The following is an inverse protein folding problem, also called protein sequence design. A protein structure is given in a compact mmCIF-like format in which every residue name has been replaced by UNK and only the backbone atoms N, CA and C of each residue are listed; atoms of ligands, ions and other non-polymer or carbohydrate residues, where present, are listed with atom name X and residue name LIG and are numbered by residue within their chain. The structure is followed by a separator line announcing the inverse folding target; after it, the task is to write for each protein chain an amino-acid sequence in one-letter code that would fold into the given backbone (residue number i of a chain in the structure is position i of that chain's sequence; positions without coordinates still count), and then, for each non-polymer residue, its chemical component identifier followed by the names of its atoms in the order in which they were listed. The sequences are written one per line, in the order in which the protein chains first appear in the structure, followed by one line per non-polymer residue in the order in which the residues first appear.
data_IF_474430087718
#
_entry.id   IF_474430087718
#
_cell.length_a   1.000
_cell.length_b   1.000
_cell.length_c   1.000
_cell.angle_alpha   90.00
_cell.angle_beta   90.00
_cell.angle_gamma   90.00
#
_symmetry.space_group_name_H-M   'P 1'
#
loop_
_entity.id
_entity.type
_entity.pdbx_description
1 polymer ?
#
# COMPACT_ATOMS: atom_id res chain seq x y z
N UNK A 1 3.23 11.88 -2.72
CA UNK A 1 3.78 10.47 -2.62
C UNK A 1 5.73 10.79 -3.61
N UNK A 2 5.47 11.64 -4.56
CA UNK A 2 6.21 11.72 -5.52
C UNK A 2 7.26 12.23 -5.20
N UNK A 3 7.03 13.38 -4.41
CA UNK A 3 8.32 14.19 -3.97
C UNK A 3 9.14 13.30 -2.69
N UNK A 4 8.28 12.53 -2.21
CA UNK A 4 8.90 11.47 -0.86
C UNK A 4 10.35 10.53 -1.81
N UNK A 5 9.79 9.99 -3.09
CA UNK A 5 10.67 9.39 -3.86
C UNK A 5 12.10 10.28 -4.10
N UNK A 6 10.95 11.52 -4.68
CA UNK A 6 12.03 12.38 -5.47
C UNK A 6 11.93 12.02 -7.03
N UNK A 7 10.55 11.90 -7.31
CA UNK A 7 10.39 11.60 -8.88
C UNK A 7 10.41 13.09 -9.19
N UNK A 8 10.09 14.13 -8.50
CA UNK A 8 10.42 15.66 -8.38
C UNK A 8 10.62 16.43 -7.40
N UNK A 9 11.31 17.18 -8.18
CA UNK A 9 12.31 18.10 -6.87
C UNK A 9 10.87 19.13 -6.25
N UNK A 10 10.75 19.08 -5.39
CA UNK A 10 9.97 20.66 -5.01
C UNK A 10 10.29 21.98 -5.62
N UNK A 11 9.30 22.80 -5.64
CA UNK A 11 9.88 24.30 -6.07
C UNK A 11 9.87 25.49 -4.81
N UNK A 12 9.31 25.27 -3.86
CA UNK A 12 9.89 25.94 -3.00
C UNK A 12 9.88 24.68 -1.12
N UNK A 13 10.13 25.12 -0.15
CA UNK A 13 10.15 24.11 0.96
C UNK A 13 11.00 23.37 0.71
N UNK A 14 11.29 22.16 1.49
CA UNK A 14 11.52 21.15 1.51
C UNK A 14 10.99 19.96 2.15
N UNK A 15 11.62 18.56 1.38
CA UNK A 15 10.70 17.18 2.18
C UNK A 15 11.79 16.48 2.52
N UNK A 16 11.88 15.85 3.90
CA UNK A 16 13.04 15.34 4.69
C UNK A 16 12.25 13.88 4.99
N UNK A 17 13.14 12.74 5.00
CA UNK A 17 13.18 11.77 4.94
C UNK A 17 13.95 11.56 6.09
N UNK A 18 13.82 10.97 7.29
CA UNK A 18 14.73 10.20 8.08
C UNK A 18 15.62 11.75 8.96
N UNK A 19 14.90 12.66 8.89
CA UNK A 19 15.78 14.20 9.46
C UNK A 19 16.42 15.06 7.95
N UNK A 20 16.64 13.70 7.16
CA UNK A 20 17.81 14.62 6.01
C UNK A 20 16.59 14.98 4.69
N UNK A 21 16.82 16.13 3.93
CA UNK A 21 16.24 16.38 2.89
C UNK A 21 16.40 15.90 1.55
N UNK A 22 15.55 15.42 1.34
CA UNK A 22 15.36 14.36 0.47
C UNK A 22 16.65 14.60 -0.88
N UNK A 23 17.19 15.81 -1.05
CA UNK A 23 17.85 16.58 -2.08
C UNK A 23 19.09 16.13 -2.05
N UNK A 24 19.66 15.87 -0.53
CA UNK A 24 20.72 15.38 0.04
C UNK A 24 21.19 13.77 0.25
N UNK A 25 20.10 13.28 -0.28
CA UNK A 25 20.53 11.83 -0.47
C UNK A 25 20.97 11.77 -1.72
N UNK A 26 21.84 10.54 -1.85
CA UNK A 26 21.96 9.83 -2.85
C UNK A 26 20.94 9.08 -3.66
N UNK A 27 20.05 9.04 -4.58
CA UNK A 27 18.83 8.46 -5.25
C UNK A 27 18.80 7.29 -5.38
N UNK A 28 20.05 6.26 -5.45
CA UNK A 28 19.61 5.03 -5.28
C UNK A 28 19.31 4.71 -3.53
N UNK A 29 20.32 5.23 -2.86
CA UNK A 29 19.96 4.78 -1.37
C UNK A 29 18.86 5.41 -1.17
N UNK A 30 18.13 6.50 -1.55
CA UNK A 30 16.90 6.72 -0.89
C UNK A 30 15.47 6.05 -1.54
N UNK A 31 16.20 6.13 -3.11
CA UNK A 31 14.91 4.76 -3.38
C UNK A 31 14.85 3.28 -3.16
N UNK A 32 15.60 2.48 -2.32
CA UNK A 32 16.36 1.55 -1.95
C UNK A 32 15.75 1.32 -0.16
N UNK A 33 15.18 2.69 0.44
CA UNK A 33 14.77 2.85 1.47
C UNK A 33 13.00 2.94 1.54
N UNK A 34 12.49 3.16 0.73
CA UNK A 34 11.07 3.97 0.16
C UNK A 34 10.26 3.06 -1.19
N UNK A 35 9.57 2.14 -0.29
CA UNK A 35 8.63 1.36 -1.42
C UNK A 35 7.38 2.20 -1.64
N UNK A 36 7.04 1.85 -3.10
CA UNK A 36 5.56 2.13 -3.48
C UNK A 36 4.51 1.74 -3.69
N UNK A 37 3.68 1.11 -3.45
CA UNK A 37 2.68 0.58 -4.29
C UNK A 37 1.52 1.45 -5.07
N UNK A 38 1.41 1.67 -6.21
CA UNK A 38 0.62 2.46 -6.80
C UNK A 38 -0.82 1.38 -7.01
N UNK A 39 -1.86 2.94 -7.11
CA UNK A 39 -2.86 2.51 -7.32
C UNK A 39 -3.36 1.66 -8.99
N UNK A 40 -2.53 1.86 -9.60
CA UNK A 40 -2.28 0.93 -11.22
C UNK A 40 -0.83 0.25 -11.11
N UNK A 41 -1.29 -1.20 -10.63
CA UNK A 41 -0.53 -2.36 -10.35
C UNK A 41 0.13 -2.69 -11.61
N UNK A 42 1.14 -2.79 -11.85
CA UNK A 42 2.18 -3.59 -12.87
C UNK A 42 2.47 -4.41 -12.79
N UNK A 43 2.45 -5.79 -13.50
CA UNK A 43 3.26 -6.94 -13.08
C UNK A 43 3.75 -7.35 -14.44
N UNK A 44 5.09 -8.09 -14.71
CA UNK A 44 6.05 -8.28 -15.73
C UNK A 44 5.97 -9.49 -16.35
N UNK A 45 6.04 -10.29 -17.78
CA UNK A 45 6.16 -11.72 -18.22
C UNK A 45 7.32 -12.14 -17.57
N UNK A 46 6.94 -13.26 -16.97
CA UNK A 46 7.80 -13.97 -16.32
C UNK A 46 6.87 -14.92 -15.05
N UNK A 47 7.56 -15.81 -14.08
CA UNK A 47 6.76 -16.30 -12.88
C UNK A 47 6.43 -15.28 -12.00
N UNK A 48 5.54 -16.16 -11.08
CA UNK A 48 5.32 -15.29 -10.00
C UNK A 48 6.69 -14.51 -8.84
N UNK A 49 7.48 -15.91 -8.73
CA UNK A 49 8.98 -15.70 -8.49
C UNK A 49 9.97 -14.84 -8.95
N UNK A 50 9.63 -14.38 -10.31
CA UNK A 50 10.47 -13.11 -11.20
C UNK A 50 10.06 -11.87 -10.89
N UNK A 51 8.59 -12.18 -10.88
CA UNK A 51 7.85 -10.46 -10.59
C UNK A 51 7.62 -10.46 -8.98
N UNK A 52 7.83 -10.77 -7.98
CA UNK A 52 8.31 -10.96 -6.63
C UNK A 52 10.19 -10.52 -6.40
N UNK A 53 11.20 -10.91 -7.21
CA UNK A 53 12.48 -10.64 -6.96
C UNK A 53 12.78 -9.38 -7.75
N UNK A 54 11.58 -8.51 -8.96
CA UNK A 54 11.92 -7.17 -8.56
C UNK A 54 11.88 -6.36 -7.46
N UNK A 55 11.32 -6.49 -6.23
CA UNK A 55 11.17 -6.12 -4.82
C UNK A 55 12.97 -6.33 -4.56
N UNK A 56 13.22 -7.56 -4.76
CA UNK A 56 14.83 -7.70 -4.39
C UNK A 56 14.90 -9.28 -5.00
N UNK A 57 16.48 -9.37 -5.96
CA UNK A 57 16.85 -10.06 -7.05
C UNK A 57 17.40 -11.20 -6.27
N UNK A 58 18.20 -11.12 -5.12
CA UNK A 58 18.46 -11.68 -4.29
C UNK A 58 17.48 -12.78 -3.08
N UNK A 59 16.37 -12.15 -3.17
CA UNK A 59 15.62 -13.00 -2.39
C UNK A 59 15.26 -14.49 -2.84
N UNK A 60 15.28 -14.92 -1.92
CA UNK A 60 15.19 -16.45 -1.51
C UNK A 60 13.24 -16.90 -2.24
N UNK A 61 13.28 -17.98 -2.13
CA UNK A 61 11.94 -18.75 -2.12
C UNK A 61 11.22 -18.51 -1.15
N UNK A 62 12.06 -18.91 0.23
CA UNK A 62 11.21 -18.49 1.33
C UNK A 62 11.15 -17.27 2.05
N UNK A 63 11.60 -15.99 1.50
CA UNK A 63 11.29 -15.02 1.54
C UNK A 63 10.40 -14.43 0.48
N UNK A 64 10.01 -14.70 -0.29
CA UNK A 64 9.10 -14.55 -0.93
C UNK A 64 7.48 -14.92 -0.70
N UNK A 65 7.72 -16.42 -0.18
CA UNK A 65 6.81 -16.79 0.48
C UNK A 65 6.38 -16.12 1.75
N UNK A 66 7.08 -16.08 2.74
CA UNK A 66 6.96 -14.88 3.79
C UNK A 66 5.97 -13.80 3.03
N UNK A 67 6.51 -12.97 2.33
CA UNK A 67 6.49 -11.61 1.83
C UNK A 67 4.50 -11.73 1.15
N UNK A 68 4.96 -13.11 0.47
CA UNK A 68 3.12 -13.63 0.04
C UNK A 68 2.07 -13.54 1.27
N UNK A 69 3.01 -14.58 2.19
CA UNK A 69 2.07 -14.51 3.18
C UNK A 69 1.45 -13.20 3.78
N UNK A 70 2.34 -12.53 3.94
CA UNK A 70 1.94 -11.00 4.48
C UNK A 70 1.20 -10.45 3.85
N UNK A 71 1.40 -10.58 2.66
CA UNK A 71 0.36 -9.45 1.32
C UNK A 71 -1.21 -10.65 1.82
N UNK A 72 -1.25 -11.80 2.37
CA UNK A 72 -2.22 -12.87 1.56
C UNK A 72 -2.46 -13.22 0.70
N UNK A 73 -1.31 -13.17 -0.29
CA UNK A 73 -1.39 -13.39 -1.52
C UNK A 73 -1.06 -15.27 -1.64
N UNK A 74 -0.08 -15.93 -1.07
CA UNK A 74 -0.34 -17.87 -0.59
C UNK A 74 -1.26 -17.99 -1.17
N UNK A 75 -2.71 -17.30 -0.25
CA UNK A 75 -4.28 -18.21 -0.49
C UNK A 75 -4.53 -18.49 -1.84
N UNK A 76 -4.48 -17.45 -3.12
CA UNK A 76 -4.48 -17.68 -4.20
C UNK A 76 -3.47 -18.47 -5.15
N UNK A 77 -1.63 -18.58 -4.42
CA UNK A 77 -0.76 -18.76 -5.24
C UNK A 77 -1.10 -20.70 -5.19
N UNK A 78 -1.49 -20.92 -3.54
CA UNK A 78 -1.59 -22.26 -3.53
C UNK A 78 -2.83 -23.28 -4.36
N UNK A 79 -3.62 -22.03 -4.95
CA UNK A 79 -4.81 -23.07 -5.74
C UNK A 79 -4.24 -23.11 -7.27
N UNK A 80 -2.77 -22.38 -7.22
CA UNK A 80 -2.39 -22.54 -8.83
C UNK A 80 -1.21 -24.11 -9.11
N UNK A 81 -1.64 -24.62 -10.32
CA UNK A 81 -0.96 -26.08 -10.91
C UNK A 81 0.43 -25.38 -10.40
N UNK A 82 0.92 -24.40 -11.12
CA UNK A 82 2.67 -24.41 -10.86
C UNK A 82 2.72 -23.50 -9.54
N UNK A 83 2.25 -23.23 -8.66
CA UNK A 83 2.34 -22.35 -7.71
C UNK A 83 2.86 -21.19 -7.68
N UNK A 84 3.86 -20.93 -7.54
CA UNK A 84 5.14 -19.66 -7.40
C UNK A 84 5.92 -19.57 -8.98
N UNK A 85 5.56 -20.79 -9.78
CA UNK A 85 6.60 -21.13 -10.50
C UNK A 85 5.80 -20.41 -11.79
N UNK A 86 4.03 -20.13 -11.45
CA UNK A 86 2.88 -19.82 -12.42
C UNK A 86 3.39 -18.60 -13.39
N UNK A 87 3.38 -18.49 -14.76
CA UNK A 87 3.57 -17.56 -15.16
C UNK A 87 2.48 -16.52 -15.47
N UNK A 88 3.23 -15.01 -15.37
CA UNK A 88 1.96 -14.09 -15.42
C UNK A 88 2.40 -13.41 -16.88
N UNK A 89 1.29 -13.22 -17.18
CA UNK A 89 1.31 -12.78 -18.81
C UNK A 89 1.62 -11.00 -18.59
N UNK A 90 1.90 -10.70 -19.64
CA UNK A 90 2.27 -9.16 -20.13
C UNK A 90 0.95 -8.35 -18.98
N UNK A 91 1.69 -7.84 -18.18
CA UNK A 91 0.65 -6.96 -17.52
C UNK A 91 0.08 -7.28 -16.50
N UNK A 92 -0.03 -9.04 -16.33
CA UNK A 92 -0.94 -9.72 -15.19
C UNK A 92 -2.20 -9.94 -16.15
N UNK A 93 -2.47 -9.99 -17.39
CA UNK A 93 -3.68 -10.26 -17.85
C UNK A 93 -4.29 -11.53 -17.53
N UNK A 94 -3.89 -12.51 -16.82
CA UNK A 94 -3.97 -13.28 -16.30
C UNK A 94 -4.28 -13.67 -14.79
N UNK A 95 -4.34 -12.85 -14.21
CA UNK A 95 -4.43 -12.24 -12.55
C UNK A 95 -5.16 -11.59 -12.38
N UNK A 96 -6.53 -11.10 -11.47
CA UNK A 96 -7.34 -10.47 -11.18
C UNK A 96 -6.51 -9.43 -10.53
N UNK A 97 -7.47 -8.42 -10.76
CA UNK A 97 -7.17 -6.70 -10.11
C UNK A 97 -6.38 -6.79 -8.52
N UNK A 98 -7.22 -7.97 -7.61
CA UNK A 98 -7.12 -7.92 -6.05
C UNK A 98 -5.70 -8.98 -6.03
N UNK A 99 -5.61 -9.79 -7.29
CA UNK A 99 -4.35 -11.00 -7.05
C UNK A 99 -3.13 -10.10 -7.45
N UNK A 100 -3.44 -9.34 -8.63
CA UNK A 100 -2.36 -8.13 -8.94
C UNK A 100 -1.57 -7.45 -8.06
N UNK A 101 -2.74 -6.82 -6.98
CA UNK A 101 -2.68 -5.47 -5.62
C UNK A 101 -1.46 -6.83 -4.93
N UNK A 102 -1.95 -7.90 -4.38
CA UNK A 102 -0.99 -8.68 -3.61
C UNK A 102 0.20 -8.71 -3.95
N UNK A 103 -0.04 -9.22 -5.04
CA UNK A 103 1.65 -9.70 -5.68
C UNK A 103 3.00 -8.13 -5.37
N UNK A 104 1.93 -6.53 -5.66
CA UNK A 104 2.69 -5.81 -5.98
C UNK A 104 3.01 -5.05 -4.20
N UNK A 105 1.89 -5.86 -3.32
CA UNK A 105 2.34 -5.93 -1.79
C UNK A 105 3.48 -6.38 -1.34
N UNK A 106 3.75 -7.94 -1.72
CA UNK A 106 4.68 -9.04 -1.41
C UNK A 106 5.84 -8.38 -2.38
N UNK A 107 5.80 -7.85 -3.22
CA UNK A 107 7.06 -7.62 -4.08
C UNK A 107 7.70 -5.90 -3.09
N UNK A 108 6.42 -4.92 -2.65
CA UNK A 108 7.25 -4.21 -1.90
C UNK A 108 7.87 -4.48 -0.68
N UNK A 109 7.40 -5.08 -0.05
CA UNK A 109 7.90 -5.73 1.41
C UNK A 109 9.00 -6.36 1.04
N UNK A 110 9.09 -7.27 0.08
CA UNK A 110 10.22 -7.92 -0.38
C UNK A 110 11.60 -6.89 -0.41
N UNK A 111 11.29 -6.03 -0.57
CA UNK A 111 13.38 -4.58 -0.57
C UNK A 111 13.04 -4.29 0.92
N UNK A 112 12.16 -4.52 1.89
CA UNK A 112 12.29 -4.14 3.77
C UNK A 112 12.41 -2.93 3.53
N UNK A 113 11.64 -2.14 2.53
CA UNK A 113 11.43 -0.71 3.35
C UNK A 113 11.59 0.26 4.77
N UNK A 114 12.31 1.45 4.81
CA UNK A 114 12.02 2.29 5.71
C UNK A 114 10.87 2.81 5.71
N UNK A 115 9.92 3.36 4.32
CA UNK A 115 8.71 3.53 4.10
C UNK A 115 8.42 3.04 3.57
N UNK A 116 6.80 2.96 3.47
CA UNK A 116 6.43 1.77 2.81
C UNK A 116 4.82 3.01 2.29
N UNK A 117 5.13 3.37 1.13
CA UNK A 117 3.60 3.86 0.50
C UNK A 117 2.62 2.89 0.09
N UNK A 118 1.55 3.11 0.35
CA UNK A 118 0.34 2.54 -0.27
C UNK A 118 -0.75 3.35 -0.94
N UNK A 119 -0.87 3.70 -2.22
CA UNK A 119 -1.45 4.81 -2.68
C UNK A 119 -3.17 4.45 -3.46
N UNK A 120 -3.85 4.22 -2.65
CA UNK A 120 -5.01 3.14 -2.90
C UNK A 120 -5.26 1.68 -3.48
N UNK A 121 -3.64 1.09 -2.94
CA UNK A 121 -3.44 -0.09 -3.36
C UNK A 121 -4.45 -1.20 -2.97
N UNK A 122 -5.13 -1.10 -1.69
CA UNK A 122 -6.07 -2.34 -1.36
C UNK A 122 -7.32 -1.82 -1.93
N UNK A 123 -7.85 -0.84 -2.64
CA UNK A 123 -9.16 -0.76 -3.63
C UNK A 123 -9.80 -1.89 -4.13
N UNK A 124 -8.67 -3.15 -4.60
CA UNK A 124 -9.39 -4.16 -5.62
C UNK A 124 -9.42 -4.94 -4.55
N UNK A 125 -9.24 -5.47 -2.94
CA UNK A 125 -8.81 -6.31 -2.45
C UNK A 125 -9.92 -5.84 -1.37
N UNK A 126 -11.05 -7.11 -0.52
CA UNK A 126 -12.06 -7.12 -0.23
C UNK A 126 -11.24 -6.78 1.36
N UNK A 127 -12.05 -6.07 2.17
CA UNK A 127 -12.48 -5.01 3.24
C UNK A 127 -11.93 -5.98 4.46
N UNK A 128 -11.86 -7.34 4.09
CA UNK A 128 -11.87 -8.12 5.48
C UNK A 128 -9.89 -8.82 5.51
N UNK A 129 -9.76 -9.03 3.95
CA UNK A 129 -8.38 -9.13 3.05
C UNK A 129 -7.28 -8.28 3.54
N UNK A 130 -8.21 -6.68 3.16
CA UNK A 130 -6.70 -5.44 3.39
C UNK A 130 -7.10 -5.72 4.90
N UNK A 131 -7.95 -5.64 6.16
CA UNK A 131 -7.47 -5.46 6.96
C UNK A 131 -6.76 -7.10 8.18
N UNK A 132 -6.26 -7.90 7.31
CA UNK A 132 -5.26 -9.10 7.73
C UNK A 132 -3.91 -8.49 7.16
N UNK A 133 -4.11 -8.27 5.67
CA UNK A 133 -3.01 -7.18 4.87
C UNK A 133 -2.66 -6.48 5.88
N UNK A 134 -3.08 -5.48 6.64
CA UNK A 134 -3.14 -4.14 7.91
C UNK A 134 -2.13 -4.81 9.28
N UNK A 135 -3.09 -5.83 9.75
CA UNK A 135 -3.01 -6.85 10.68
C UNK A 135 -1.59 -7.31 10.31
N UNK A 136 -0.84 -8.15 9.28
CA UNK A 136 0.35 -8.20 8.76
C UNK A 136 1.64 -7.35 8.70
N UNK A 137 1.02 -5.94 8.79
CA UNK A 137 2.20 -5.09 8.54
C UNK A 137 2.70 -4.57 9.96
N UNK A 138 1.47 -4.92 11.32
CA UNK A 138 2.10 -4.61 12.39
C UNK A 138 3.00 -5.61 13.03
N UNK A 139 2.98 -6.55 12.41
CA UNK A 139 3.50 -7.72 13.16
C UNK A 139 4.80 -7.65 12.32
N UNK A 140 5.19 -7.68 10.98
CA UNK A 140 6.06 -8.33 10.38
C UNK A 140 6.85 -7.02 9.99
N UNK A 141 6.40 -5.68 9.70
CA UNK A 141 7.44 -4.64 9.15
C UNK A 141 7.00 -3.39 10.56
N UNK A 142 6.98 -3.78 12.10
CA UNK A 142 6.50 -2.74 13.08
C UNK A 142 7.77 -1.51 12.63
N UNK A 143 9.20 -1.27 12.02
CA UNK A 143 9.67 -0.19 12.35
C UNK A 143 9.72 0.13 10.95
N UNK A 144 8.58 0.03 9.76
CA UNK A 144 8.42 0.80 8.75
C UNK A 144 7.78 1.56 9.37
N UNK A 145 7.89 3.18 8.89
CA UNK A 145 6.67 4.02 8.27
C UNK A 145 5.77 3.59 7.22
N UNK A 146 4.31 3.58 7.31
CA UNK A 146 3.39 3.26 6.54
C UNK A 146 2.74 3.91 6.12
N UNK A 147 2.68 4.68 5.20
CA UNK A 147 1.87 5.86 4.66
C UNK A 147 0.46 5.37 4.06
N UNK A 148 -0.75 5.37 3.76
CA UNK A 148 -1.31 4.61 3.41
C UNK A 148 -2.84 5.89 2.74
N UNK A 149 -2.98 5.90 1.33
CA UNK A 149 -3.51 6.99 0.57
C UNK A 149 -4.45 6.53 0.40
N UNK A 150 -6.07 6.29 0.82
CA UNK A 150 -7.05 5.86 0.63
C UNK A 150 -8.04 6.21 0.65
N UNK A 151 -9.33 5.88 -0.20
CA UNK A 151 -10.55 6.71 -0.34
C UNK A 151 -11.69 6.39 0.78
N UNK A 152 -11.67 4.72 1.16
CA UNK A 152 -12.01 4.50 2.33
C UNK A 152 -11.67 4.60 3.58
N UNK A 153 -12.49 5.31 4.55
CA UNK A 153 -11.71 5.71 5.56
C UNK A 153 -11.75 4.13 6.84
N UNK A 154 -12.07 3.30 6.35
CA UNK A 154 -12.00 1.94 7.43
C UNK A 154 -10.60 1.37 6.84
N UNK A 155 -10.09 1.66 6.04
CA UNK A 155 -8.84 1.46 5.34
C UNK A 155 -8.04 2.28 6.45
N UNK A 156 -7.99 3.71 6.82
CA UNK A 156 -7.00 4.66 7.64
C UNK A 156 -6.99 4.84 9.05
N UNK A 157 -8.72 4.11 9.44
CA UNK A 157 -9.45 4.63 10.59
C UNK A 157 -8.37 3.91 12.21
N UNK A 158 -7.93 3.19 11.98
CA UNK A 158 -6.64 2.49 12.76
C UNK A 158 -5.27 3.14 12.70
N UNK A 159 -4.87 4.09 11.91
CA UNK A 159 -3.39 4.68 12.12
C UNK A 159 -3.41 5.96 13.27
N UNK A 160 -1.83 5.95 13.26
CA UNK A 160 -1.53 6.62 14.05
C UNK A 160 -2.25 7.77 14.42
N UNK A 161 -2.41 8.39 13.00
CA UNK A 161 -2.05 9.78 12.68
C UNK A 161 -2.87 9.69 11.04
N UNK A 162 -4.29 10.27 10.84
CA UNK A 162 -4.58 10.84 9.71
C UNK A 162 -4.31 12.54 9.31
N UNK A 163 -3.95 12.56 8.26
CA UNK A 163 -3.87 13.69 7.41
C UNK A 163 -5.02 13.64 6.26
N UNK A 164 -5.68 14.76 7.04
CA UNK A 164 -6.93 15.67 5.95
C UNK A 164 -6.72 16.74 4.63
N UNK A 165 -6.50 16.82 4.11
CA UNK A 165 -6.09 17.52 3.06
C UNK A 165 -7.35 18.11 2.15
N UNK A 166 -7.52 19.31 2.13
CA UNK A 166 -8.43 20.05 1.27
C UNK A 166 -7.67 21.29 -0.05
N UNK A 167 -8.15 21.84 -0.34
CA UNK A 167 -7.62 22.56 -1.70
C UNK A 167 -5.57 22.56 -1.47
N UNK A 168 -5.27 21.32 -1.34
CA UNK A 168 -3.80 21.46 -1.28
C UNK A 168 -3.10 22.10 0.21
N UNK A 169 -4.17 22.31 1.37
CA UNK A 169 -3.80 22.63 2.33
C UNK A 169 -4.34 21.48 3.77
N UNK A 170 -3.28 21.60 4.38
CA UNK A 170 -3.88 20.58 6.18
C UNK A 170 -4.83 21.22 6.48
N UNK A 171 -5.98 20.65 6.54
CA UNK A 171 -7.69 20.67 7.27
C UNK A 171 -7.51 20.19 8.89
N UNK A 172 -6.62 19.28 8.76
CA UNK A 172 -6.66 18.46 9.77
C UNK A 172 -5.58 17.36 9.59
N UNK A 173 -4.93 17.14 11.31
CA UNK A 173 -4.05 15.97 11.19
C UNK A 173 -4.05 15.32 13.16
N UNK A 174 -4.60 14.26 12.72
CA UNK A 174 -4.67 13.39 14.26
C UNK A 174 -5.51 12.32 14.10
N UNK A 175 -5.54 11.87 15.35
CA UNK A 175 -6.32 10.50 15.49
C UNK A 175 -7.76 10.51 14.80
N UNK A 176 -8.30 9.19 14.37
CA UNK A 176 -9.94 8.83 13.80
C UNK A 176 -10.74 9.85 14.62
N UNK A 177 -10.71 9.26 15.64
CA UNK A 177 -11.76 9.73 17.01
C UNK A 177 -11.60 11.26 17.18
N UNK A 178 -10.57 11.89 17.16
CA UNK A 178 -10.43 13.66 17.19
C UNK A 178 -11.07 14.00 15.97
N UNK A 179 -10.31 13.21 14.84
CA UNK A 179 -11.20 14.38 13.52
C UNK A 179 -12.18 14.03 13.56
N UNK A 180 -12.97 13.11 13.83
CA UNK A 180 -14.29 12.80 13.86
C UNK A 180 -15.25 13.98 14.85
N UNK A 181 -14.16 14.46 15.72
CA UNK A 181 -14.76 15.27 16.78
C UNK A 181 -14.70 16.61 16.25
N UNK A 182 -13.58 17.40 15.46
CA UNK A 182 -13.22 18.30 15.41
C UNK A 182 -12.86 18.95 14.11
N UNK A 183 -13.04 17.56 12.84
CA UNK A 183 -13.04 18.03 11.79
C UNK A 183 -14.34 17.70 10.72
N UNK A 184 -14.86 19.24 10.56
CA UNK A 184 -15.96 18.64 9.62
C UNK A 184 -16.03 17.72 8.66
N UNK A 185 -14.78 18.15 7.56
CA UNK A 185 -14.63 17.46 6.43
C UNK A 185 -14.71 16.02 6.38
N UNK A 186 -13.88 15.57 7.35
CA UNK A 186 -13.56 14.61 8.04
C UNK A 186 -14.77 13.52 8.58
N UNK A 187 -15.49 13.92 9.23
CA UNK A 187 -16.83 13.80 9.40
C UNK A 187 -18.02 13.58 8.08
N UNK A 188 -18.14 14.52 7.74
CA UNK A 188 -18.70 14.40 6.20
C UNK A 188 -18.46 13.05 5.46
N UNK A 189 -17.17 13.02 5.19
CA UNK A 189 -16.84 11.95 4.37
C UNK A 189 -17.53 10.13 5.35
N UNK A 190 -16.87 10.29 6.33
CA UNK A 190 -17.15 9.29 7.30
C UNK A 190 -18.82 8.89 7.18
N UNK A 191 -19.27 10.10 8.02
CA UNK A 191 -21.04 9.81 7.64
C UNK A 191 -21.72 9.16 6.06
N UNK A 192 -20.94 9.84 5.14
CA UNK A 192 -21.53 9.06 3.82
C UNK A 192 -21.04 8.11 3.50
N UNK A 193 -19.93 7.31 3.95
CA UNK A 193 -19.33 5.83 4.08
C UNK A 193 -20.47 4.99 4.77
N UNK A 194 -20.17 5.46 5.90
CA UNK A 194 -21.23 4.66 6.49
C UNK A 194 -22.72 4.46 6.22
N UNK A 195 -23.64 5.66 5.79
CA UNK A 195 -24.79 5.71 5.69
C UNK A 195 -24.82 5.61 4.27
N UNK A 196 -23.87 5.14 3.15
CA UNK A 196 -24.14 4.36 1.72
C UNK A 196 -23.93 3.26 1.97
N UNK A 197 -23.62 3.01 2.93
CA UNK A 197 -22.94 1.51 3.36
C UNK A 197 -24.47 0.12 3.43
N UNK A 198 -25.18 1.35 3.98
CA UNK A 198 -26.71 0.56 4.29
C UNK A 198 -27.76 -0.22 3.59
N UNK A 199 -27.61 0.70 2.19
CA UNK A 199 -28.37 0.76 1.13
C UNK A 199 -28.42 -0.42 0.31
N UNK A 200 -27.30 -1.46 -0.20
CA UNK A 200 -26.88 -1.65 -0.95
C UNK A 200 -27.39 -3.60 -0.56
N UNK A 201 -28.21 -3.72 0.61
CA UNK A 201 -27.88 -5.19 1.10
C UNK A 201 -29.57 -5.75 1.35
N UNK A 202 -30.31 -4.86 0.63
CA UNK A 202 -31.88 -4.74 1.10
C UNK A 202 -32.53 -5.42 -0.38
N UNK A 203 -32.06 -5.56 -1.44
CA UNK A 203 -32.39 -5.72 -2.74
C UNK A 203 -31.88 -6.80 -3.31
N UNK A 204 -31.51 -8.24 -2.84
CA UNK A 204 -31.76 -9.65 -3.47
C UNK A 204 -32.69 -10.69 -3.25
#
# INVERSE_FOLDING_TARGET
MNLICRLYDVTEGSVRVGGLDVRQYDMEALRNQVSVVLQKNTLFSGTILDNLRWGNPEATEEECVRACQAACADEFIDRLPDGYHTRIERGGANVSGGQKQRLCIARALLKNPKVLILDDSTSAVDTATDARIRAAFARQIPGTTKIIIAQRISSVEHADRILVLEEGRISGFDTHDHLLQTNAIYREIYDSQVKGGGDFDQSA
#
